data_IF_850501722117
#
_entry.id   IF_850501722117
#
_cell.length_a   1.000
_cell.length_b   1.000
_cell.length_c   1.000
_cell.angle_alpha   90.00
_cell.angle_beta   90.00
_cell.angle_gamma   90.00
#
_symmetry.space_group_name_H-M   'P 1'
#
loop_
_entity.id
_entity.type
_entity.pdbx_description
1 polymer ?
#
# COMPACT_ATOMS: atom_id res chain seq x y z
N UNK A 1 24.16 -31.00 -24.91
CA UNK A 1 23.84 -29.92 -24.10
C UNK A 1 24.02 -30.70 -22.40
N UNK A 2 25.03 -29.45 -21.68
CA UNK A 2 25.25 -30.16 -20.58
C UNK A 2 23.99 -29.78 -19.36
N UNK A 3 24.63 -30.76 -18.10
CA UNK A 3 23.51 -30.98 -17.19
C UNK A 3 23.69 -29.25 -16.77
N UNK A 4 24.71 -28.53 -16.73
CA UNK A 4 24.75 -27.41 -16.08
C UNK A 4 23.31 -26.12 -16.88
N UNK A 5 23.67 -26.32 -18.09
CA UNK A 5 23.17 -25.41 -19.45
C UNK A 5 21.61 -25.88 -19.11
N UNK A 6 21.18 -26.92 -19.15
CA UNK A 6 19.72 -27.14 -18.30
C UNK A 6 19.21 -26.24 -17.35
N UNK A 7 19.89 -27.11 -16.13
CA UNK A 7 19.64 -26.95 -15.02
C UNK A 7 19.60 -24.84 -14.59
N UNK A 8 20.61 -24.28 -15.42
CA UNK A 8 20.80 -22.54 -15.59
C UNK A 8 19.40 -22.71 -16.65
N UNK A 9 19.04 -23.30 -17.00
CA UNK A 9 17.93 -22.57 -18.04
C UNK A 9 16.72 -22.98 -16.89
N UNK A 10 16.41 -23.65 -16.46
CA UNK A 10 15.78 -24.10 -15.51
C UNK A 10 15.26 -23.07 -14.62
N UNK A 11 16.31 -22.92 -13.87
CA UNK A 11 16.24 -21.59 -12.79
C UNK A 11 16.06 -20.25 -13.46
N UNK A 12 16.61 -20.37 -14.97
CA UNK A 12 15.97 -18.57 -15.37
C UNK A 12 14.86 -18.73 -15.22
N UNK A 13 14.07 -19.45 -16.11
CA UNK A 13 12.52 -19.73 -16.21
C UNK A 13 11.56 -19.33 -14.46
N UNK A 14 12.20 -20.12 -13.91
CA UNK A 14 11.91 -20.03 -12.78
C UNK A 14 11.99 -18.84 -12.07
N UNK A 15 13.05 -17.80 -12.09
CA UNK A 15 13.33 -16.57 -11.82
C UNK A 15 12.27 -15.77 -12.18
N UNK A 16 12.05 -15.85 -14.04
CA UNK A 16 11.43 -14.53 -14.39
C UNK A 16 9.98 -14.98 -14.16
N UNK A 17 9.41 -16.50 -13.78
CA UNK A 17 7.81 -16.57 -13.79
C UNK A 17 7.84 -15.94 -11.73
N UNK A 18 8.77 -16.24 -10.90
CA UNK A 18 8.56 -15.17 -9.57
C UNK A 18 8.64 -13.59 -9.38
N UNK A 19 9.50 -12.97 -10.86
CA UNK A 19 9.52 -11.81 -10.85
C UNK A 19 8.31 -11.04 -11.29
N UNK A 20 7.67 -12.41 -12.37
CA UNK A 20 6.40 -11.40 -12.86
C UNK A 20 5.21 -11.63 -11.85
N UNK A 21 4.83 -12.89 -11.29
CA UNK A 21 4.25 -12.72 -10.12
C UNK A 21 4.31 -11.52 -8.94
N UNK A 22 5.94 -11.47 -8.73
CA UNK A 22 5.46 -10.68 -7.78
C UNK A 22 5.16 -8.93 -8.31
N UNK A 23 5.26 -8.63 -9.82
CA UNK A 23 5.07 -7.53 -9.94
C UNK A 23 3.31 -7.81 -10.47
N UNK A 24 2.52 -8.58 -10.52
CA UNK A 24 1.43 -8.50 -10.41
C UNK A 24 0.52 -8.56 -9.08
N UNK A 25 1.39 -8.80 -7.90
CA UNK A 25 0.97 -8.85 -7.00
C UNK A 25 1.22 -7.03 -6.05
N UNK A 26 2.14 -6.84 -6.60
CA UNK A 26 2.43 -5.14 -6.28
C UNK A 26 1.48 -4.39 -7.12
N UNK A 27 1.33 -4.38 -8.42
CA UNK A 27 0.25 -3.85 -9.09
C UNK A 27 -1.42 -3.78 -8.60
N UNK A 28 -1.85 -5.26 -7.96
CA UNK A 28 -3.15 -5.02 -7.43
C UNK A 28 -3.10 -4.09 -5.98
N UNK A 29 -2.02 -4.29 -5.25
CA UNK A 29 -1.92 -3.55 -4.03
C UNK A 29 -1.64 -1.98 -4.40
N UNK A 30 -1.17 -1.73 -5.39
CA UNK A 30 -0.83 -0.47 -5.94
C UNK A 30 -2.21 -0.06 -6.70
N UNK A 31 -3.26 -1.00 -7.15
CA UNK A 31 -3.95 -0.05 -7.94
C UNK A 31 -5.46 -0.20 -6.45
N UNK A 32 -5.25 -1.14 -5.48
CA UNK A 32 -6.25 -1.05 -4.55
C UNK A 32 -5.80 0.33 -3.83
N UNK A 33 -4.56 0.41 -3.29
CA UNK A 33 -4.48 1.57 -2.76
C UNK A 33 -4.51 3.06 -3.57
N UNK A 34 -4.63 3.21 -4.70
CA UNK A 34 -5.24 4.37 -5.74
C UNK A 34 -6.99 4.58 -5.56
N UNK A 35 -6.93 3.52 -5.87
CA UNK A 35 -8.39 3.38 -5.56
C UNK A 35 -9.07 3.85 -4.37
N UNK A 36 -8.64 3.25 -2.95
CA UNK A 36 -8.77 3.67 -1.97
C UNK A 36 -8.52 5.61 -1.85
N UNK A 37 -7.69 6.16 -2.08
CA UNK A 37 -7.27 7.22 -2.05
C UNK A 37 -8.48 8.15 -2.79
N UNK A 38 -8.71 7.13 -4.12
CA UNK A 38 -9.32 8.49 -5.37
C UNK A 38 -11.44 8.53 -4.73
N UNK A 39 -11.62 7.39 -3.85
CA UNK A 39 -13.07 7.19 -3.69
C UNK A 39 -13.24 7.42 -2.20
N UNK A 40 -12.41 6.95 -1.50
CA UNK A 40 -12.26 7.33 0.07
C UNK A 40 -11.42 8.49 0.70
N UNK A 41 -10.48 8.40 0.79
CA UNK A 41 -9.86 9.25 1.40
C UNK A 41 -9.93 10.96 0.00
N UNK A 42 -9.38 11.16 -0.84
CA UNK A 42 -9.65 12.43 -1.17
C UNK A 42 -10.74 13.15 -1.14
N UNK A 43 -12.27 12.15 -1.01
CA UNK A 43 -13.49 13.61 -1.31
C UNK A 43 -13.85 13.45 0.50
N UNK A 44 -12.94 12.62 1.38
CA UNK A 44 -13.78 12.92 2.70
C UNK A 44 -13.76 13.94 3.58
N UNK A 45 -15.00 14.48 4.26
CA UNK A 45 -15.14 15.53 4.25
C UNK A 45 -14.67 15.62 5.86
N UNK A 46 -14.39 14.48 6.62
CA UNK A 46 -13.96 14.32 7.66
C UNK A 46 -12.53 14.80 7.66
N UNK A 47 -11.52 14.33 6.70
CA UNK A 47 -10.37 14.68 6.82
C UNK A 47 -9.80 16.20 6.27
N UNK A 48 -11.05 16.60 5.32
CA UNK A 48 -10.85 17.88 5.07
C UNK A 48 -11.37 18.66 6.22
N UNK A 49 -12.58 18.93 7.10
CA UNK A 49 -12.57 19.02 8.32
C UNK A 49 -11.70 19.78 9.63
N UNK A 50 -10.92 18.31 9.65
CA UNK A 50 -9.97 17.97 10.38
C UNK A 50 -8.58 18.93 10.11
N UNK A 51 -8.74 19.35 8.97
CA UNK A 51 -7.15 19.71 8.37
C UNK A 51 -6.08 19.07 7.82
N UNK A 52 -6.79 17.43 7.86
CA UNK A 52 -5.97 16.71 7.30
C UNK A 52 -5.20 16.62 5.37
N UNK A 53 -4.23 16.86 5.46
CA UNK A 53 -4.20 17.00 3.83
C UNK A 53 -3.60 15.44 3.47
N UNK A 54 -4.19 14.81 1.89
CA UNK A 54 -3.73 13.97 1.90
C UNK A 54 -3.39 13.57 0.21
N UNK A 55 -2.34 13.22 0.30
CA UNK A 55 -1.48 13.00 -1.09
C UNK A 55 -0.87 11.18 -1.87
N UNK A 56 -0.62 10.85 -2.84
CA UNK A 56 -0.60 9.99 -3.19
C UNK A 56 0.46 10.18 -4.29
N UNK A 57 1.61 9.34 -3.84
CA UNK A 57 2.92 9.78 -4.43
C UNK A 57 3.23 8.88 -4.87
N UNK A 58 3.54 7.74 -5.83
CA UNK A 58 3.68 6.57 -6.70
C UNK A 58 2.92 5.54 -6.14
N UNK A 59 3.50 4.63 -4.99
CA UNK A 59 2.83 3.60 -4.11
C UNK A 59 2.79 4.28 -2.79
N UNK A 60 2.62 5.00 -2.04
CA UNK A 60 2.76 5.61 -1.21
C UNK A 60 1.60 6.73 -0.78
N UNK A 61 0.41 6.08 0.17
CA UNK A 61 -0.41 7.23 0.40
C UNK A 61 0.33 8.26 2.23
N UNK A 62 0.12 9.02 1.46
CA UNK A 62 0.48 10.35 2.58
C UNK A 62 -0.74 11.17 3.46
N UNK A 63 -0.98 10.88 4.49
CA UNK A 63 -1.62 11.95 5.69
C UNK A 63 -1.61 12.63 6.53
N UNK A 64 -1.69 13.83 6.61
CA UNK A 64 -0.48 14.85 7.22
C UNK A 64 -1.72 15.78 7.74
N UNK A 65 -1.38 16.04 9.22
CA UNK A 65 -2.19 17.47 9.70
C UNK A 65 -0.94 18.40 10.46
N UNK A 66 -1.05 19.16 9.51
CA UNK A 66 0.00 20.43 9.57
C UNK A 66 -0.48 21.36 10.61
N UNK A 67 0.14 21.67 11.77
CA UNK A 67 -0.41 22.35 12.93
C UNK A 67 0.68 23.46 13.32
N UNK A 68 0.12 24.50 13.82
CA UNK A 68 1.11 25.48 14.22
C UNK A 68 1.59 25.22 15.48
N UNK A 69 2.96 25.34 15.73
CA UNK A 69 3.75 25.06 16.76
C UNK A 69 3.66 24.22 16.81
N UNK A 70 3.06 22.87 16.24
CA UNK A 70 3.59 21.22 16.41
C UNK A 70 4.04 20.39 15.31
N UNK A 71 4.49 19.54 15.66
CA UNK A 71 5.36 18.79 14.58
C UNK A 71 4.44 17.45 15.38
N UNK A 72 3.55 17.17 13.75
CA UNK A 72 2.96 15.68 13.62
C UNK A 72 3.41 14.44 12.95
N UNK A 73 3.99 13.65 12.92
CA UNK A 73 4.57 13.11 12.07
C UNK A 73 3.34 12.39 11.07
N UNK A 74 3.41 12.87 9.74
CA UNK A 74 2.80 12.27 8.86
C UNK A 74 2.36 10.36 8.90
N UNK A 75 1.22 10.44 8.48
CA UNK A 75 0.88 8.45 8.86
C UNK A 75 1.30 7.87 6.99
N UNK A 76 1.88 7.19 7.08
CA UNK A 76 2.12 6.62 5.31
C UNK A 76 1.78 5.20 5.25
N UNK A 77 1.06 4.99 4.35
CA UNK A 77 0.38 3.40 3.84
C UNK A 77 1.30 3.31 2.40
N UNK A 78 1.97 2.40 2.26
CA UNK A 78 3.12 1.96 1.48
C UNK A 78 2.40 0.52 1.30
N UNK A 79 2.89 0.64 -0.57
CA UNK A 79 2.73 -0.91 -0.82
C UNK A 79 4.26 -1.29 -1.23
N UNK A 80 4.37 -2.47 -0.91
CA UNK A 80 6.08 -3.25 -0.75
C UNK A 80 6.23 -4.28 -2.05
N UNK A 81 6.90 -4.45 -2.33
CA UNK A 81 7.75 -5.24 -3.67
C UNK A 81 6.50 -6.51 -3.73
N UNK A 82 6.18 -7.21 -2.72
CA UNK A 82 5.22 -8.33 -2.20
C UNK A 82 4.07 -8.15 -2.81
N UNK A 83 3.45 -6.47 -3.02
CA UNK A 83 2.32 -6.62 -2.59
C UNK A 83 1.50 -6.77 -1.03
N UNK A 84 2.42 -6.46 -0.25
CA UNK A 84 2.05 -6.07 1.28
C UNK A 84 1.58 -4.72 1.29
N UNK A 85 1.07 -4.74 2.11
CA UNK A 85 0.17 -2.65 2.54
C UNK A 85 1.00 -2.91 4.30
N UNK A 86 1.72 -1.59 4.11
CA UNK A 86 2.42 -1.51 5.40
C UNK A 86 1.80 -0.09 5.84
N UNK A 87 1.68 0.15 6.56
CA UNK A 87 0.81 1.23 7.67
C UNK A 87 1.78 1.70 9.02
N UNK A 88 2.11 2.88 9.09
CA UNK A 88 2.75 3.10 10.38
C UNK A 88 4.12 2.22 10.83
N UNK A 89 5.00 1.86 10.08
CA UNK A 89 6.12 1.02 9.95
C UNK A 89 5.42 -0.78 10.16
N UNK A 90 4.34 -0.94 9.71
CA UNK A 90 4.21 -2.12 10.55
C UNK A 90 3.04 -2.79 9.05
N UNK A 91 3.74 -3.90 8.65
CA UNK A 91 2.87 -4.88 7.70
C UNK A 91 1.37 -5.60 8.04
N UNK A 92 0.60 -5.15 7.09
CA UNK A 92 -1.25 -5.65 7.33
C UNK A 92 -0.98 -6.90 6.57
N UNK A 93 0.08 -7.66 5.85
CA UNK A 93 -0.30 -8.75 5.47
C UNK A 93 -0.25 -8.19 3.65
N UNK A 94 -0.26 -9.28 2.82
CA UNK A 94 -0.38 -8.83 1.62
C UNK A 94 -1.84 -9.07 1.37
N UNK A 95 -1.81 -7.94 -0.24
CA UNK A 95 -3.45 -7.67 -0.24
C UNK A 95 -4.12 -8.67 -1.14
N UNK A 96 -4.94 -9.44 -1.24
CA UNK A 96 -5.81 -10.00 -2.22
C UNK A 96 -7.13 -9.49 -2.36
N UNK A 97 -7.47 -9.46 -3.36
CA UNK A 97 -8.58 -8.25 -4.18
C UNK A 97 -10.05 -8.96 -3.71
N UNK A 98 -9.62 -10.40 -2.77
CA UNK A 98 -11.07 -10.93 -2.02
C UNK A 98 -11.00 -10.38 -0.63
N UNK A 99 -10.26 -9.80 -0.64
CA UNK A 99 -10.23 -8.83 1.10
C UNK A 99 -10.37 -8.14 0.97
N UNK A 100 -10.36 -7.64 0.01
CA UNK A 100 -10.35 -5.79 -0.96
C UNK A 100 -11.29 -4.46 0.92
N UNK A 101 -12.95 -5.16 0.69
CA UNK A 101 -13.81 -4.33 1.55
C UNK A 101 -13.07 -4.63 3.44
N UNK A 102 -12.53 -5.77 3.46
CA UNK A 102 -11.82 -5.89 5.08
C UNK A 102 -10.89 -5.10 4.99
N UNK A 103 -9.67 -4.84 4.16
CA UNK A 103 -8.88 -4.51 3.99
C UNK A 103 -8.95 -2.43 4.22
N UNK A 104 -9.93 -2.29 3.28
CA UNK A 104 -10.59 -1.01 3.06
C UNK A 104 -10.95 -0.23 5.05
N UNK A 105 -11.65 -1.01 5.48
CA UNK A 105 -12.07 -1.10 6.73
C UNK A 105 -10.77 -1.15 8.11
N UNK A 106 -9.89 -1.78 7.63
CA UNK A 106 -8.45 -2.18 8.61
C UNK A 106 -7.99 -0.61 8.35
N UNK A 107 -7.60 -0.10 7.22
CA UNK A 107 -7.10 0.79 7.11
C UNK A 107 -7.76 2.15 6.97
N UNK A 108 -9.25 2.33 7.27
CA UNK A 108 -9.98 3.40 7.80
C UNK A 108 -9.83 3.07 9.18
N UNK A 109 -9.64 2.05 10.05
CA UNK A 109 -9.53 2.13 11.42
C UNK A 109 -8.45 2.29 11.95
N UNK A 110 -7.31 1.64 11.32
CA UNK A 110 -6.22 2.33 12.04
C UNK A 110 -5.63 4.42 11.23
N UNK A 111 -6.31 4.75 10.61
CA UNK A 111 -6.34 6.56 10.54
C UNK A 111 -7.48 6.91 11.45
N UNK A 112 -8.04 6.54 12.08
CA UNK A 112 -8.93 7.06 12.57
C UNK A 112 -8.33 7.08 13.91
N UNK A 113 -7.73 5.97 14.05
CA UNK A 113 -6.91 5.36 15.60
C UNK A 113 -5.42 6.36 15.75
N UNK A 114 -5.02 6.61 14.44
CA UNK A 114 -3.39 7.93 14.15
C UNK A 114 -3.84 9.06 14.42
N UNK A 115 -5.14 9.43 13.95
CA UNK A 115 -5.48 11.09 14.30
C UNK A 115 -6.50 11.43 15.38
N UNK A 116 -7.21 10.78 16.28
CA UNK A 116 -7.92 10.44 16.81
C UNK A 116 -9.20 11.27 16.37
N UNK A 117 -9.90 10.17 15.47
CA UNK A 117 -11.23 10.81 14.82
C UNK A 117 -12.44 10.29 15.40
#
# INVERSE_FOLDING_TARGET
MSELDKVLGELAGKRAQQDQERRERHKLASDFLTEFFEQDIKPSQTLKTRGIEVSLIDHKLVLHRPQSGHYEEPLYIVVGEQGEIDIAGRSLGRYQPAEKLAKKRELIGEIISFFDL
#
